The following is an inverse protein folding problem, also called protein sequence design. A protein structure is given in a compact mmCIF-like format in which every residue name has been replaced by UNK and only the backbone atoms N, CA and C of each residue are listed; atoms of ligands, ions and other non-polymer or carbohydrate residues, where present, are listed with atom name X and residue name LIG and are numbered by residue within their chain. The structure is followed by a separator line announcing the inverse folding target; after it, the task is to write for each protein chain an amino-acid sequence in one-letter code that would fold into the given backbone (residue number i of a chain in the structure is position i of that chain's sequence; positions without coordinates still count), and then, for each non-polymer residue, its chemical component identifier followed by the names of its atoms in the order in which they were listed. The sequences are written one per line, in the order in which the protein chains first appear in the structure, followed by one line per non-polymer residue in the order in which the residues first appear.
data_IF_872380940014
#
_entry.id   IF_872380940014
#
_cell.length_a   1.000
_cell.length_b   1.000
_cell.length_c   1.000
_cell.angle_alpha   90.00
_cell.angle_beta   90.00
_cell.angle_gamma   90.00
#
_symmetry.space_group_name_H-M   'P 1'
#
loop_
_entity.id
_entity.type
_entity.pdbx_description
1 polymer ?
#
# COMPACT_ATOMS: atom_id res chain seq x y z
N UNK A 1 -5.89 19.65 -10.11
CA UNK A 1 -4.60 20.92 -9.99
C UNK A 1 -4.45 20.77 -8.61
N UNK A 2 -2.87 20.03 -8.50
CA UNK A 2 -2.44 18.77 -7.28
C UNK A 2 -1.57 20.14 -6.98
N UNK A 3 -1.41 20.91 -5.42
CA UNK A 3 -0.84 21.10 -5.01
C UNK A 3 0.34 20.99 -3.99
N UNK A 4 1.61 20.46 -4.07
CA UNK A 4 2.61 20.38 -4.00
C UNK A 4 3.11 21.44 -2.60
N UNK A 5 1.95 21.50 -1.68
CA UNK A 5 2.48 22.26 -0.59
C UNK A 5 4.01 21.99 0.38
N UNK A 6 4.67 22.22 0.47
CA UNK A 6 6.11 21.64 1.21
C UNK A 6 5.66 22.75 2.34
N UNK A 7 5.70 22.56 3.38
CA UNK A 7 6.18 23.64 5.04
C UNK A 7 7.35 23.55 5.29
N UNK A 8 8.16 24.45 5.86
CA UNK A 8 9.39 24.38 6.12
C UNK A 8 9.47 23.79 7.42
N UNK A 9 10.08 22.82 8.06
CA UNK A 9 10.58 22.58 9.10
C UNK A 9 10.18 21.13 9.24
N UNK A 10 9.65 20.21 8.92
CA UNK A 10 9.64 19.05 9.32
C UNK A 10 9.91 18.15 8.21
N UNK A 11 11.15 17.12 8.32
CA UNK A 11 11.06 16.35 7.58
C UNK A 11 9.84 15.12 7.15
N UNK A 12 8.94 15.59 6.70
CA UNK A 12 7.78 14.40 6.80
C UNK A 12 7.76 14.00 6.00
N UNK A 13 7.69 12.36 6.27
CA UNK A 13 8.01 10.98 5.42
C UNK A 13 6.76 10.61 4.46
N UNK A 14 5.95 11.73 4.36
CA UNK A 14 4.94 11.32 3.58
C UNK A 14 4.96 12.46 2.37
N UNK A 15 4.71 11.76 1.13
CA UNK A 15 5.24 12.50 -0.24
C UNK A 15 3.50 12.90 -0.71
N UNK A 16 2.81 12.76 -0.47
CA UNK A 16 1.63 13.66 -0.60
C UNK A 16 -0.10 13.52 0.16
N UNK A 17 -0.41 14.70 0.10
CA UNK A 17 -2.24 14.93 0.96
C UNK A 17 -2.85 15.44 0.23
N UNK A 18 -4.55 15.46 0.11
CA UNK A 18 -5.16 16.17 -0.43
C UNK A 18 -6.18 16.02 0.62
N UNK A 19 -7.54 16.82 0.05
CA UNK A 19 -8.91 17.07 0.84
C UNK A 19 -9.94 15.81 0.12
N UNK A 20 -10.54 14.81 0.91
CA UNK A 20 -12.18 14.40 0.65
C UNK A 20 -12.94 15.07 -0.07
N UNK A 21 -13.44 15.25 -1.03
CA UNK A 21 -14.67 16.41 -1.35
C UNK A 21 -15.55 16.95 -0.51
N UNK A 22 -16.25 15.41 0.02
CA UNK A 22 -17.56 15.06 0.49
C UNK A 22 -17.58 15.64 2.30
N UNK A 23 -16.28 15.31 2.73
CA UNK A 23 -16.10 15.52 4.26
C UNK A 23 -15.04 17.19 4.25
N UNK A 24 -14.26 16.67 3.70
CA UNK A 24 -13.27 17.84 3.69
C UNK A 24 -11.86 17.17 4.73
N UNK A 25 -11.89 15.95 4.77
CA UNK A 25 -11.34 15.26 5.65
C UNK A 25 -9.67 14.61 4.79
N UNK A 26 -8.48 14.84 5.60
CA UNK A 26 -7.44 14.93 4.70
C UNK A 26 -7.22 12.90 4.19
N UNK A 27 -6.82 12.81 2.80
CA UNK A 27 -6.30 11.58 2.38
C UNK A 27 -5.08 11.74 2.40
N UNK A 28 -4.21 10.53 2.73
CA UNK A 28 -3.23 10.71 2.90
C UNK A 28 -2.32 9.52 1.88
N UNK A 29 -1.25 9.61 1.33
CA UNK A 29 -0.21 8.58 0.76
C UNK A 29 0.77 8.50 0.90
N UNK A 30 1.64 7.48 1.61
CA UNK A 30 2.95 7.18 2.08
C UNK A 30 3.45 6.36 0.75
N UNK A 31 4.36 6.85 0.14
CA UNK A 31 4.93 6.60 -1.16
C UNK A 31 5.91 5.34 -0.80
N UNK A 32 5.98 4.79 -2.02
CA UNK A 32 7.16 3.24 -1.99
C UNK A 32 8.18 4.05 -1.03
N UNK A 33 8.62 5.14 -1.59
CA UNK A 33 10.20 6.00 -1.13
C UNK A 33 10.07 5.64 0.13
N UNK A 34 8.41 5.81 0.97
CA UNK A 34 9.05 6.07 2.54
C UNK A 34 8.59 4.75 3.42
N UNK A 35 8.60 3.42 2.60
CA UNK A 35 8.77 2.29 2.71
C UNK A 35 9.62 1.66 3.21
N UNK A 36 10.06 0.91 4.22
CA UNK A 36 11.49 -0.15 4.30
C UNK A 36 11.02 -1.14 3.34
N UNK A 37 11.66 -2.05 2.46
CA UNK A 37 11.86 -2.93 1.43
C UNK A 37 12.37 -3.61 1.40
N UNK A 38 12.63 -4.84 1.86
CA UNK A 38 13.41 -5.74 2.11
C UNK A 38 13.81 -5.66 0.62
N UNK A 39 15.55 -5.63 0.45
CA UNK A 39 16.67 -5.26 -0.87
C UNK A 39 15.95 -4.09 -1.16
N UNK A 40 15.44 -3.20 -1.22
CA UNK A 40 14.87 -1.71 -1.78
C UNK A 40 16.11 -0.91 -2.30
N UNK A 41 17.00 -0.87 -1.45
CA UNK A 41 18.21 -0.78 -2.13
C UNK A 41 19.17 -1.37 -2.76
N UNK A 42 18.69 -2.62 -3.72
CA UNK A 42 19.91 -3.14 -4.13
C UNK A 42 19.10 -3.52 -5.89
N UNK A 43 19.56 -2.51 -7.03
CA UNK A 43 19.71 -2.71 -7.98
C UNK A 43 19.04 -4.01 -8.81
N UNK A 44 19.27 -5.22 -8.28
CA UNK A 44 19.25 -6.56 -8.86
C UNK A 44 18.17 -6.94 -8.75
N UNK A 45 17.29 -6.65 -7.70
CA UNK A 45 16.24 -7.20 -7.15
C UNK A 45 15.05 -5.98 -6.99
N UNK A 46 15.02 -4.51 -7.08
CA UNK A 46 14.03 -3.49 -6.80
C UNK A 46 14.77 -2.66 -8.19
N UNK A 47 14.01 -1.90 -9.00
CA UNK A 47 13.93 -0.74 -9.70
C UNK A 47 13.70 0.79 -9.24
N UNK A 48 13.66 1.65 -8.96
CA UNK A 48 13.37 3.04 -9.07
C UNK A 48 12.69 3.33 -10.49
N UNK A 49 11.75 3.77 -10.72
CA UNK A 49 11.13 4.41 -12.28
C UNK A 49 10.48 5.30 -11.88
N UNK A 50 10.35 5.95 -13.16
CA UNK A 50 9.35 7.17 -13.29
C UNK A 50 8.30 7.07 -14.07
N UNK A 51 6.86 7.32 -13.61
CA UNK A 51 5.92 7.04 -14.02
C UNK A 51 4.81 8.40 -15.08
N UNK A 52 4.43 8.77 -15.68
CA UNK A 52 3.61 9.68 -16.05
C UNK A 52 2.54 9.63 -15.10
N UNK A 53 1.79 8.68 -15.22
CA UNK A 53 0.48 8.22 -14.39
C UNK A 53 0.84 8.11 -12.76
N UNK A 54 2.03 8.28 -12.27
CA UNK A 54 2.57 8.52 -10.79
C UNK A 54 2.47 10.03 -10.42
N UNK A 55 1.53 9.54 -8.92
CA UNK A 55 1.76 10.93 -7.95
C UNK A 55 3.18 11.48 -7.54
N UNK A 56 4.18 10.35 -7.89
CA UNK A 56 5.56 10.36 -7.22
C UNK A 56 6.56 10.21 -8.60
N UNK A 57 7.96 11.21 -7.88
CA UNK A 57 8.60 11.45 -9.13
C UNK A 57 9.21 9.92 -9.84
N UNK A 58 9.41 9.05 -8.23
CA UNK A 58 9.85 7.87 -8.48
C UNK A 58 8.55 6.58 -7.93
N UNK A 59 8.72 5.79 -8.38
CA UNK A 59 7.62 4.41 -7.83
C UNK A 59 9.05 3.23 -7.41
N UNK A 60 8.41 1.71 -6.86
CA UNK A 60 9.31 0.83 -6.91
C UNK A 60 8.77 -0.43 -7.76
N UNK A 61 9.47 -0.84 -8.89
CA UNK A 61 9.35 -1.98 -9.88
C UNK A 61 10.10 -2.75 -9.00
N UNK A 62 9.65 -3.99 -8.66
CA UNK A 62 9.93 -5.27 -8.02
C UNK A 62 10.37 -6.03 -9.67
N UNK A 63 12.02 -6.59 -9.94
CA UNK A 63 12.84 -6.88 -10.89
C UNK A 63 12.64 -8.58 -10.39
N UNK A 64 12.72 -9.05 -9.66
CA UNK A 64 13.06 -10.43 -9.16
C UNK A 64 13.46 -10.43 -7.37
N UNK A 65 12.72 -11.11 -6.81
CA UNK A 65 13.16 -11.58 -5.33
C UNK A 65 12.26 -12.86 -4.98
N UNK A 66 13.34 -13.45 -3.92
CA UNK A 66 12.66 -14.58 -3.12
C UNK A 66 11.91 -14.75 -2.20
N UNK A 67 12.13 -13.32 -1.01
CA UNK A 67 11.28 -12.86 0.02
C UNK A 67 11.29 -11.25 -0.26
N UNK A 68 9.54 -11.38 -0.41
CA UNK A 68 8.86 -10.10 -0.44
C UNK A 68 8.18 -9.81 0.30
N UNK A 69 8.58 -8.94 1.21
CA UNK A 69 8.40 -7.91 2.49
C UNK A 69 8.79 -6.52 2.70
N UNK A 70 7.65 -5.81 2.88
CA UNK A 70 7.94 -4.47 3.09
C UNK A 70 6.55 -4.31 4.00
N UNK A 71 7.13 -2.62 4.75
CA UNK A 71 6.08 -1.82 5.37
C UNK A 71 6.79 -0.59 5.84
N UNK A 72 5.52 0.03 6.93
CA UNK A 72 6.18 1.45 6.76
C UNK A 72 5.70 2.14 8.10
N UNK A 73 5.33 3.12 8.62
CA UNK A 73 5.24 3.84 10.09
C UNK A 73 4.75 5.37 9.59
N UNK A 74 3.80 5.50 10.05
CA UNK A 74 2.86 7.00 9.45
C UNK A 74 2.82 7.63 11.28
N UNK A 75 3.02 9.02 11.84
CA UNK A 75 2.50 9.28 12.82
C UNK A 75 0.78 9.96 11.84
N UNK A 76 -0.40 9.74 13.39
CA UNK A 76 -1.62 10.33 12.95
C UNK A 76 -1.74 11.83 12.98
N UNK A 77 -1.38 12.43 13.34
CA UNK A 77 -1.11 14.25 13.27
C UNK A 77 -0.88 14.67 11.80
N UNK A 78 -0.97 14.08 10.51
CA UNK A 78 -0.55 14.47 9.45
C UNK A 78 -2.65 14.22 8.84
N UNK A 79 -2.81 13.34 9.89
CA UNK A 79 -4.04 12.88 9.56
C UNK A 79 -5.16 13.96 10.14
N UNK A 80 -6.34 13.51 9.38
CA UNK A 80 -7.54 14.05 10.35
C UNK A 80 -8.17 13.30 12.10
N UNK A 81 -8.57 14.10 13.28
CA UNK A 81 -8.74 13.61 13.84
C UNK A 81 -10.23 12.80 14.32
N UNK A 82 -10.55 12.29 15.15
CA UNK A 82 -11.51 11.76 15.12
C UNK A 82 -12.51 11.08 13.77
N UNK A 83 -11.52 10.43 12.58
CA UNK A 83 -11.64 9.97 11.37
C UNK A 83 -11.38 8.28 11.97
N UNK A 84 -12.51 7.61 10.78
CA UNK A 84 -11.91 6.43 10.21
C UNK A 84 -11.02 6.24 9.23
N UNK A 85 -10.36 5.85 9.25
CA UNK A 85 -9.31 5.53 7.92
C UNK A 85 -9.74 4.23 7.14
N UNK A 86 -9.75 3.90 5.88
CA UNK A 86 -9.37 2.90 5.42
C UNK A 86 -8.34 2.65 4.90
N UNK A 87 -7.04 2.37 4.62
CA UNK A 87 -5.85 1.94 4.15
C UNK A 87 -6.31 0.95 2.50
N UNK A 88 -5.12 1.87 1.83
CA UNK A 88 -4.80 1.05 0.34
C UNK A 88 -4.00 1.03 -0.24
N UNK A 89 -3.33 -0.60 -0.28
CA UNK A 89 -2.03 -1.07 -1.42
C UNK A 89 -2.37 -0.14 -2.79
N UNK A 90 -1.59 0.75 -3.65
CA UNK A 90 -2.01 1.00 -4.48
C UNK A 90 -0.55 0.19 -5.41
N UNK A 91 -0.68 -0.42 -6.70
CA UNK A 91 0.23 -1.09 -6.81
C UNK A 91 -0.31 -1.59 -8.87
N UNK A 92 1.04 -1.83 -9.69
CA UNK A 92 0.10 -2.46 -11.20
C UNK A 92 1.16 -3.52 -11.24
N UNK A 93 0.82 -4.21 -12.14
CA UNK A 93 1.41 -5.42 -12.77
C UNK A 93 2.11 -4.98 -14.36
N UNK A 94 2.83 -5.74 -14.25
CA UNK A 94 3.98 -5.57 -15.27
C UNK A 94 3.38 -6.85 -16.32
N UNK A 95 3.24 -7.00 -17.35
CA UNK A 95 2.61 -7.78 -18.48
C UNK A 95 3.57 -9.41 -18.72
N UNK A 96 5.20 -8.99 -18.27
CA UNK A 96 6.41 -10.03 -17.64
C UNK A 96 6.27 -10.31 -15.91
N UNK A 97 5.50 -11.20 -15.22
CA UNK A 97 5.38 -11.62 -14.18
C UNK A 97 5.21 -12.86 -13.74
N UNK A 98 5.74 -12.99 -12.90
CA UNK A 98 5.65 -15.14 -12.01
C UNK A 98 5.51 -14.59 -10.84
N UNK A 99 5.42 -15.57 -9.89
CA UNK A 99 5.61 -16.09 -8.63
C UNK A 99 4.69 -15.60 -7.81
N UNK A 100 3.42 -14.78 -7.92
CA UNK A 100 2.30 -14.29 -7.41
C UNK A 100 1.26 -14.99 -7.80
N UNK A 101 0.80 -15.91 -8.82
CA UNK A 101 -0.25 -16.58 -9.24
C UNK A 101 -0.60 -17.38 -8.04
N UNK A 102 -1.93 -17.06 -8.02
CA UNK A 102 -2.68 -17.71 -6.40
C UNK A 102 -2.19 -17.73 -5.38
N UNK A 103 -1.07 -16.59 -5.07
CA UNK A 103 -0.08 -16.53 -3.88
C UNK A 103 -0.85 -15.63 -3.06
N UNK A 104 -1.40 -15.70 -1.80
CA UNK A 104 -1.80 -15.11 -0.61
C UNK A 104 -0.51 -13.74 0.00
N UNK A 105 -1.16 -12.63 0.12
CA UNK A 105 -0.13 -12.33 0.59
C UNK A 105 -0.50 -11.39 1.73
N UNK A 106 0.06 -11.52 2.71
CA UNK A 106 -0.58 -11.08 4.04
C UNK A 106 -0.52 -9.57 4.29
N UNK A 107 -1.61 -8.83 4.46
CA UNK A 107 -1.07 -7.72 4.60
C UNK A 107 -1.87 -6.71 6.13
N UNK A 108 -1.75 -5.53 6.57
CA UNK A 108 -2.49 -5.07 7.92
C UNK A 108 -1.59 -3.83 7.80
N UNK A 109 -2.67 -2.96 8.54
CA UNK A 109 -2.33 -1.86 8.94
C UNK A 109 -3.00 -1.74 10.73
N UNK A 110 -2.25 -1.02 11.55
CA UNK A 110 -2.89 -0.94 12.93
C UNK A 110 -1.74 0.05 13.56
N UNK A 111 -2.14 0.38 15.07
CA UNK A 111 -1.42 1.22 15.73
C UNK A 111 0.03 0.41 16.45
N UNK A 112 0.89 1.34 16.22
CA UNK A 112 2.17 1.03 16.57
C UNK A 112 2.15 -0.13 17.73
N UNK A 113 2.84 -0.98 17.73
CA UNK A 113 2.89 -2.31 19.12
C UNK A 113 1.24 -3.04 19.92
N UNK A 114 0.22 -2.56 19.09
CA UNK A 114 -1.04 -3.40 18.77
C UNK A 114 -1.22 -4.63 18.02
N UNK A 115 -1.70 -5.80 18.08
CA UNK A 115 -1.58 -6.82 17.02
C UNK A 115 -2.30 -6.14 15.51
N UNK A 116 -2.21 -6.73 15.06
CA UNK A 116 -2.24 -5.87 13.40
C UNK A 116 -3.25 -7.40 13.04
N UNK A 117 -4.50 -6.67 12.37
CA UNK A 117 -4.91 -7.52 11.81
C UNK A 117 -4.39 -8.20 10.69
N UNK A 118 -4.73 -9.96 10.55
CA UNK A 118 -4.12 -10.51 9.14
C UNK A 118 -4.87 -11.01 7.96
N UNK A 119 -4.87 -9.59 7.31
CA UNK A 119 -5.49 -9.83 5.60
C UNK A 119 -4.88 -10.34 4.98
N UNK A 120 -5.87 -10.65 3.80
CA UNK A 120 -4.85 -11.03 2.93
C UNK A 120 -5.25 -10.71 1.19
N UNK A 121 -4.52 -10.58 0.55
CA UNK A 121 -4.70 -9.92 -1.13
C UNK A 121 -3.69 -10.85 -1.81
N UNK A 122 -4.46 -10.89 -3.03
CA UNK A 122 -3.91 -11.54 -4.11
C UNK A 122 -3.18 -10.68 -5.56
N UNK A 123 -2.48 -10.42 -5.95
CA UNK A 123 -1.82 -9.53 -7.35
C UNK A 123 -2.52 -10.29 -8.44
N UNK A 124 -2.38 -11.92 -8.33
CA UNK A 124 -2.77 -12.72 -9.47
C UNK A 124 -3.38 -13.99 -9.24
N UNK A 125 -5.35 -13.36 -9.68
CA UNK A 125 -5.65 -14.95 -8.99
C UNK A 125 -6.16 -15.23 -10.37
N UNK A 126 -6.54 -16.79 -10.11
CA UNK A 126 -6.55 -17.65 -11.89
C UNK A 126 -7.83 -17.59 -11.66
N UNK A 127 -8.53 -17.86 -13.33
CA UNK A 127 -9.96 -18.21 -13.40
C UNK A 127 -10.16 -20.06 -12.55
N UNK A 128 -8.93 -20.25 -12.06
CA UNK A 128 -9.64 -22.03 -11.81
C UNK A 128 -10.41 -22.03 -10.87
N UNK A 129 -11.82 -22.41 -10.70
CA UNK A 129 -12.91 -22.68 -10.06
C UNK A 129 -12.27 -23.63 -9.52
N UNK A 130 -11.44 -24.61 -9.65
CA UNK A 130 -11.41 -26.00 -8.74
C UNK A 130 -10.38 -25.97 -7.87
N UNK A 131 -9.61 -24.44 -7.68
CA UNK A 131 -9.08 -24.46 -6.37
C UNK A 131 -9.38 -24.22 -5.44
N UNK A 132 -10.04 -24.98 -4.56
CA UNK A 132 -10.38 -24.87 -3.33
C UNK A 132 -9.65 -23.74 -2.41
N UNK A 133 -9.08 -22.81 -2.70
CA UNK A 133 -8.15 -21.65 -1.83
C UNK A 133 -9.92 -20.54 -1.32
N UNK A 134 -9.45 -19.99 -0.08
CA UNK A 134 -10.65 -19.27 0.14
C UNK A 134 -10.40 -18.10 -0.31
N UNK A 135 -10.88 -17.75 -1.59
CA UNK A 135 -11.30 -16.87 -2.43
C UNK A 135 -12.01 -15.67 -1.16
N UNK A 136 -13.28 -16.17 -0.83
CA UNK A 136 -13.79 -15.77 0.17
C UNK A 136 -13.13 -14.46 0.90
N UNK A 137 -12.01 -15.12 1.63
CA UNK A 137 -11.39 -14.20 2.78
C UNK A 137 -10.15 -12.98 2.15
N UNK A 138 -10.10 -12.94 0.62
CA UNK A 138 -9.11 -12.09 0.11
C UNK A 138 -9.67 -10.71 0.39
N UNK A 139 -9.10 -9.61 1.06
CA UNK A 139 -9.38 -7.91 0.43
C UNK A 139 -9.89 -8.23 -0.43
N UNK A 140 -10.93 -7.23 -1.32
CA UNK A 140 -10.89 -6.98 -2.41
C UNK A 140 -9.94 -6.03 -3.45
N UNK A 141 -9.17 -6.60 -4.49
CA UNK A 141 -8.88 -4.92 -5.17
C UNK A 141 -9.33 -4.91 -6.62
N UNK A 142 -9.59 -3.38 -6.35
CA UNK A 142 -10.00 -2.78 -7.85
C UNK A 142 -9.28 -1.96 -8.44
N UNK A 143 -9.71 -2.20 -9.88
CA UNK A 143 -9.13 -1.27 -11.08
C UNK A 143 -9.82 0.16 -10.85
N UNK A 144 -8.35 1.36 -10.64
CA UNK A 144 -8.41 2.86 -10.85
C UNK A 144 -8.85 3.01 -12.49
N UNK A 145 -9.50 4.57 -12.49
CA UNK A 145 -9.53 4.93 -13.63
C UNK A 145 -8.51 5.42 -14.11
N UNK A 146 -7.08 5.65 -13.46
CA UNK A 146 -6.09 6.12 -13.28
C UNK A 146 -4.81 4.74 -13.85
N UNK A 147 -5.77 4.18 -14.22
CA UNK A 147 -4.85 2.45 -14.30
C UNK A 147 -3.90 1.69 -13.30
N UNK A 148 -3.73 2.20 -12.04
CA UNK A 148 -3.29 1.90 -10.79
C UNK A 148 -4.74 0.69 -10.45
N UNK A 149 -3.79 0.12 -9.74
CA UNK A 149 -4.88 -1.27 -8.62
C UNK A 149 -4.87 -1.08 -7.26
N UNK A 150 -5.78 -0.80 -6.56
CA UNK A 150 -6.12 -0.44 -5.07
C UNK A 150 -6.51 -1.94 -4.24
N UNK A 151 -5.91 -2.39 -3.45
CA UNK A 151 -5.93 -3.33 -2.64
C UNK A 151 -7.10 -2.78 -0.95
N UNK A 152 -7.60 -2.88 -0.74
CA UNK A 152 -7.95 -2.42 0.98
C UNK A 152 -6.93 -4.04 1.56
N UNK A 153 -6.31 -2.89 2.68
CA UNK A 153 -5.26 -3.83 3.54
C UNK A 153 -5.81 -3.68 4.95
N UNK A 154 -7.00 -2.78 5.45
CA UNK A 154 -6.94 -2.74 7.00
C UNK A 154 -8.08 -1.37 6.95
N UNK A 155 -8.61 -1.02 8.14
CA UNK A 155 -8.84 0.61 8.38
C UNK A 155 -8.94 0.25 9.68
N UNK A 156 -8.47 1.58 10.34
CA UNK A 156 -8.70 2.14 11.99
C UNK A 156 -9.07 3.59 12.52
N UNK A 157 -9.21 3.70 13.51
CA UNK A 157 -9.80 5.12 14.23
C UNK A 157 -8.69 5.81 14.20
N UNK A 158 -8.80 6.81 13.92
CA UNK A 158 -7.68 8.31 14.45
C UNK A 158 -8.99 8.81 15.74
N UNK A 159 -8.33 8.52 16.55
CA UNK A 159 -9.15 9.42 17.64
C UNK A 159 -8.59 10.48 18.19
N UNK A 160 -7.12 10.79 18.40
CA UNK A 160 -6.63 12.27 19.04
C UNK A 160 -5.23 12.83 18.30
N UNK A 161 -5.15 11.95 16.92
CA UNK A 161 -3.90 11.78 16.23
C UNK A 161 -2.24 12.15 16.60
N UNK A 162 -2.34 11.58 17.98
CA UNK A 162 -0.86 11.15 18.33
C UNK A 162 0.08 10.23 18.67
N UNK A 163 -0.72 9.05 17.85
CA UNK A 163 -0.51 8.24 17.56
C UNK A 163 0.64 7.59 16.61
N UNK A 164 1.23 6.32 16.49
CA UNK A 164 1.68 6.19 15.33
C UNK A 164 1.30 4.83 14.64
N UNK A 165 0.79 4.69 13.22
CA UNK A 165 0.77 3.59 12.83
C UNK A 165 1.61 2.65 12.23
N UNK A 166 1.22 1.15 11.87
CA UNK A 166 2.24 0.99 11.14
C UNK A 166 1.06 0.13 9.93
N UNK A 167 2.02 -0.21 9.11
CA UNK A 167 1.75 -0.98 7.64
C UNK A 167 2.80 -2.46 7.86
N UNK A 168 1.93 -3.58 7.28
CA UNK A 168 3.32 -4.40 7.00
C UNK A 168 2.26 -5.01 5.84
N UNK A 169 3.22 -5.66 4.89
CA UNK A 169 2.88 -6.02 4.04
C UNK A 169 3.93 -7.31 3.53
N UNK A 170 3.64 -8.73 3.60
CA UNK A 170 4.46 -9.99 3.96
C UNK A 170 4.35 -11.21 2.94
N UNK A 171 4.77 -11.62 1.97
CA UNK A 171 4.40 -13.03 1.44
C UNK A 171 5.11 -13.92 3.03
N UNK A 172 4.06 -14.52 2.95
CA UNK A 172 3.73 -15.74 3.78
C UNK A 172 4.77 -16.93 3.41
N UNK A 173 5.46 -16.90 1.96
CA UNK A 173 5.65 -17.91 1.29
C UNK A 173 6.97 -18.10 1.02
N UNK A 174 8.06 -19.12 1.96
CA UNK A 174 9.24 -18.74 1.79
C UNK A 174 9.97 -19.25 0.56
N UNK A 175 10.26 -19.11 -0.79
CA UNK A 175 11.06 -19.62 -1.89
C UNK A 175 11.07 -19.23 -3.50
N UNK A 176 10.07 -18.91 -3.85
CA UNK A 176 9.23 -18.77 -5.24
C UNK A 176 9.89 -17.42 -5.59
N UNK A 177 10.84 -17.51 -6.32
CA UNK A 177 11.17 -15.78 -7.35
C UNK A 177 9.77 -15.12 -7.50
N UNK A 178 9.95 -13.85 -7.70
CA UNK A 178 8.72 -13.12 -7.72
C UNK A 178 9.35 -12.08 -8.69
N UNK A 179 8.17 -11.72 -9.46
CA UNK A 179 8.59 -9.95 -10.34
C UNK A 179 7.39 -9.05 -11.01
N UNK A 180 7.56 -8.19 -11.51
CA UNK A 180 6.64 -7.70 -11.92
C UNK A 180 5.45 -6.89 -11.57
N UNK A 181 5.96 -6.77 -9.98
CA UNK A 181 4.78 -5.60 -9.56
C UNK A 181 5.29 -4.09 -9.03
N UNK A 182 4.72 -3.20 -9.54
CA UNK A 182 5.39 -2.20 -9.57
C UNK A 182 4.44 -1.55 -8.49
N UNK A 183 5.22 -0.17 -7.72
CA UNK A 183 4.33 -0.20 -6.14
C UNK A 183 4.51 1.42 -6.26
N UNK A 184 3.60 1.97 -6.01
CA UNK A 184 2.96 3.45 -5.76
C UNK A 184 3.16 3.75 -4.31
N UNK A 185 2.51 3.18 -3.42
CA UNK A 185 2.46 3.26 -1.90
C UNK A 185 1.07 2.76 -1.24
N UNK A 186 1.25 2.94 0.10
CA UNK A 186 -0.35 3.04 1.06
C UNK A 186 -1.28 4.20 0.93
N UNK A 187 -2.39 4.02 0.51
CA UNK A 187 -3.14 5.51 0.06
C UNK A 187 -3.92 5.65 1.43
N UNK A 188 -4.27 5.75 2.16
CA UNK A 188 -4.96 6.43 3.41
C UNK A 188 -6.09 7.02 3.65
N UNK A 189 -7.44 6.95 3.23
CA UNK A 189 -8.95 7.33 2.34
C UNK A 189 -9.58 7.19 3.78
N UNK A 190 -10.51 8.68 4.54
CA UNK A 190 -11.62 8.93 5.41
C UNK A 190 -12.51 7.89 4.94
N UNK A 191 -13.02 7.49 5.77
CA UNK A 191 -14.59 6.08 5.58
C UNK A 191 -15.68 6.97 5.47
N UNK A 192 -16.44 7.25 4.78
CA UNK A 192 -17.65 7.79 4.61
C UNK A 192 -18.43 6.88 6.28
N UNK A 193 -18.85 7.37 7.12
CA UNK A 193 -19.72 7.27 8.19
C UNK A 193 -21.18 7.35 7.55
N UNK A 194 -21.62 6.25 7.18
CA UNK A 194 -22.88 6.43 6.66
C UNK A 194 -23.85 5.67 7.88
#
# INVERSE_FOLDING_TARGET
MWVTRVFPGVKERFDSFWLEKGSGKKCVMLAARALWITWGSSPEYWQWISMPESRFEEVAELRNVCAFEMGGTMNTQVMSPGTHYSAYFVYKKRNRRHGFRDLPIQVGVGFKGQDMPKNFICFDVSNDVNKQWPRKELMKSEKREDGWIEAEIGDFFNEEGCDEIEVSIVDITSGNWKCGVIIQGIEFRPRDCR
#
